data_IF_785775450748
#
_entry.id   IF_785775450748
#
_cell.length_a   1.000
_cell.length_b   1.000
_cell.length_c   1.000
_cell.angle_alpha   90.00
_cell.angle_beta   90.00
_cell.angle_gamma   90.00
#
_symmetry.space_group_name_H-M   'P 1'
#
loop_
_entity.id
_entity.type
_entity.pdbx_description
1 polymer ?
#
# COMPACT_ATOMS: atom_id res chain seq x y z
N UNK A 1 15.20 -17.98 29.58
CA UNK A 1 15.88 -18.65 28.65
C UNK A 1 16.74 -17.36 27.84
N UNK A 2 18.01 -17.85 28.26
CA UNK A 2 18.83 -16.62 27.39
C UNK A 2 19.02 -16.85 26.05
N UNK A 3 19.16 -15.69 25.09
CA UNK A 3 18.96 -15.84 23.80
C UNK A 3 20.00 -16.65 23.04
N UNK A 4 21.24 -17.00 23.69
CA UNK A 4 21.93 -18.25 23.18
C UNK A 4 21.58 -19.44 23.28
N UNK A 5 20.45 -19.99 24.45
CA UNK A 5 19.53 -21.22 24.09
C UNK A 5 18.78 -21.45 22.85
N UNK A 6 18.61 -19.97 22.45
CA UNK A 6 17.33 -20.29 21.13
C UNK A 6 18.01 -19.84 19.63
N UNK A 7 19.47 -19.77 19.73
CA UNK A 7 20.29 -19.71 18.67
C UNK A 7 21.16 -21.35 18.63
N UNK A 8 21.31 -21.36 19.56
CA UNK A 8 21.92 -23.07 19.23
C UNK A 8 20.89 -23.82 19.19
N UNK A 9 19.64 -24.04 19.56
CA UNK A 9 18.47 -24.84 18.95
C UNK A 9 17.77 -24.47 17.48
N UNK A 10 18.55 -23.12 17.07
CA UNK A 10 17.72 -22.91 16.01
C UNK A 10 19.35 -23.26 14.47
N UNK A 11 20.32 -23.68 15.55
CA UNK A 11 21.58 -24.10 14.95
C UNK A 11 21.44 -25.38 14.60
N UNK A 12 20.85 -26.35 15.28
CA UNK A 12 20.68 -28.08 15.57
C UNK A 12 19.83 -28.38 14.80
N UNK A 13 18.80 -27.63 13.87
CA UNK A 13 18.16 -28.13 12.58
C UNK A 13 18.65 -28.15 11.31
N UNK A 14 19.33 -28.94 10.36
CA UNK A 14 19.14 -29.06 9.00
C UNK A 14 18.27 -28.83 8.57
N UNK A 15 17.46 -28.10 8.43
CA UNK A 15 16.12 -28.09 8.31
C UNK A 15 16.24 -27.49 6.61
N UNK A 16 16.49 -28.20 5.51
CA UNK A 16 16.46 -28.31 4.59
C UNK A 16 14.95 -27.77 4.06
N UNK A 17 14.43 -26.55 4.09
CA UNK A 17 13.12 -25.90 4.26
C UNK A 17 12.84 -26.21 2.47
N UNK A 18 12.30 -27.06 1.85
CA UNK A 18 12.06 -27.07 0.32
C UNK A 18 11.11 -26.31 0.24
N UNK A 19 10.36 -25.20 -0.28
CA UNK A 19 9.11 -24.37 -0.37
C UNK A 19 8.72 -24.95 -1.58
N UNK A 20 7.20 -25.44 -1.12
CA UNK A 20 6.37 -26.07 -2.18
C UNK A 20 5.00 -25.56 -2.33
N UNK A 21 4.67 -24.04 -2.51
CA UNK A 21 3.53 -23.69 -2.54
C UNK A 21 2.55 -24.45 -3.87
N UNK A 22 1.56 -24.21 -3.18
CA UNK A 22 0.65 -25.53 -4.36
C UNK A 22 -0.28 -24.05 -5.10
N UNK A 23 -1.34 -24.05 -5.65
CA UNK A 23 -2.86 -23.78 -6.05
C UNK A 23 -3.30 -23.20 -5.16
N UNK A 24 -3.69 -24.44 -4.33
CA UNK A 24 -4.57 -24.00 -3.26
C UNK A 24 -3.93 -23.66 -2.20
N UNK A 25 -2.63 -23.53 -1.80
CA UNK A 25 -2.05 -22.17 -0.83
C UNK A 25 -2.48 -20.38 -1.61
N UNK A 26 -2.43 -20.33 -2.59
CA UNK A 26 -2.53 -18.97 -3.46
C UNK A 26 -3.95 -19.20 -3.26
N UNK A 27 -5.31 -20.10 -3.60
CA UNK A 27 -6.46 -19.94 -3.22
C UNK A 27 -6.40 -19.48 -1.71
N UNK A 28 -6.56 -20.25 -1.16
CA UNK A 28 -6.45 -19.58 0.59
C UNK A 28 -5.93 -18.00 0.33
N UNK A 29 -5.11 -17.72 0.07
CA UNK A 29 -4.61 -16.17 0.01
C UNK A 29 -5.82 -15.50 -0.49
N UNK A 30 -6.48 -15.68 -1.70
CA UNK A 30 -7.53 -14.71 -2.11
C UNK A 30 -8.54 -15.16 -1.34
N UNK A 31 -9.07 -16.62 -0.45
CA UNK A 31 -10.17 -15.93 0.43
C UNK A 31 -9.82 -15.65 1.19
N UNK A 32 -9.14 -15.28 2.23
CA UNK A 32 -8.46 -14.60 3.06
C UNK A 32 -8.12 -13.23 2.33
N UNK A 33 -8.27 -12.65 1.37
CA UNK A 33 -7.47 -11.14 0.68
C UNK A 33 -8.20 -10.39 1.55
N UNK A 34 -7.36 -9.60 1.73
CA UNK A 34 -7.08 -8.29 2.78
C UNK A 34 -7.52 -6.47 1.73
N UNK A 35 -7.15 -6.83 0.69
CA UNK A 35 -7.28 -5.54 0.17
C UNK A 35 -7.03 -5.81 -1.37
N UNK A 36 -8.05 -5.69 -2.16
CA UNK A 36 -8.45 -5.30 -3.83
C UNK A 36 -7.92 -3.90 -4.03
N UNK A 37 -6.83 -3.32 -4.75
CA UNK A 37 -6.74 -1.83 -5.15
C UNK A 37 -6.42 -2.18 -6.80
N UNK A 38 -7.06 -0.99 -7.19
CA UNK A 38 -7.42 -0.59 -8.80
C UNK A 38 -6.32 0.64 -9.01
N UNK A 39 -5.49 0.77 -10.11
CA UNK A 39 -4.92 1.38 -11.00
C UNK A 39 -6.25 1.94 -11.70
N UNK A 40 -6.92 3.06 -11.12
CA UNK A 40 -8.29 3.57 -11.61
C UNK A 40 -7.74 4.20 -12.88
N UNK A 41 -6.55 4.93 -12.93
CA UNK A 41 -5.85 5.75 -13.92
C UNK A 41 -4.57 5.69 -13.80
N UNK A 42 -3.44 6.23 -14.64
CA UNK A 42 -1.90 6.10 -14.81
C UNK A 42 -1.62 7.93 -14.89
N UNK A 43 -2.95 8.55 -15.40
CA UNK A 43 -2.92 9.93 -15.58
C UNK A 43 -2.82 11.08 -14.02
N UNK A 44 -2.02 11.97 -13.97
CA UNK A 44 -1.96 12.14 -12.78
C UNK A 44 -2.06 13.70 -13.06
N UNK A 45 -2.27 15.01 -12.18
CA UNK A 45 -2.39 16.78 -12.21
C UNK A 45 -0.97 16.77 -11.56
N UNK A 46 -0.34 16.30 -11.09
CA UNK A 46 1.42 16.36 -10.70
C UNK A 46 2.17 15.53 -11.39
N UNK A 47 3.50 16.34 -11.46
CA UNK A 47 4.50 15.80 -12.04
C UNK A 47 5.67 15.62 -10.71
N UNK A 48 5.66 15.30 -9.83
CA UNK A 48 6.47 14.71 -8.45
C UNK A 48 7.72 14.47 -9.02
N UNK A 49 9.05 15.24 -8.64
CA UNK A 49 10.45 14.39 -9.40
C UNK A 49 10.52 13.09 -9.02
N UNK A 50 9.95 12.63 -7.58
CA UNK A 50 10.25 11.03 -7.21
C UNK A 50 9.16 10.48 -7.25
N UNK A 51 8.47 10.60 -8.07
CA UNK A 51 6.92 9.45 -8.45
C UNK A 51 7.66 8.31 -9.07
N UNK A 52 7.20 7.40 -8.47
CA UNK A 52 7.19 5.61 -9.06
C UNK A 52 7.29 5.68 -10.55
N UNK A 53 5.68 6.31 -10.95
CA UNK A 53 5.60 6.59 -12.54
C UNK A 53 6.63 7.94 -13.08
N UNK A 54 7.30 8.12 -12.61
CA UNK A 54 8.36 9.61 -13.13
C UNK A 54 9.75 8.90 -13.45
N UNK A 55 10.43 10.13 -13.91
CA UNK A 55 11.53 9.73 -14.65
C UNK A 55 12.83 8.83 -14.08
N UNK A 56 12.52 9.07 -12.49
CA UNK A 56 13.70 8.50 -12.06
C UNK A 56 13.91 6.67 -12.22
N UNK A 57 12.22 5.68 -12.51
CA UNK A 57 11.93 4.81 -12.40
C UNK A 57 12.37 4.05 -13.94
N UNK A 58 12.76 3.14 -14.06
CA UNK A 58 12.45 1.96 -15.21
C UNK A 58 11.26 1.27 -15.15
N UNK A 59 11.13 0.87 -13.80
CA UNK A 59 9.95 -0.17 -13.64
C UNK A 59 8.56 -0.21 -13.52
N UNK A 60 8.19 1.30 -13.59
CA UNK A 60 6.87 1.42 -14.59
C UNK A 60 7.24 1.76 -15.93
N UNK A 61 5.90 1.30 -16.97
CA UNK A 61 5.84 1.76 -18.24
C UNK A 61 5.67 3.57 -17.92
N UNK A 62 5.74 3.84 -19.41
CA UNK A 62 5.37 5.60 -19.75
C UNK A 62 4.11 5.51 -19.36
N UNK A 63 3.63 6.87 -18.98
CA UNK A 63 1.99 7.21 -18.49
C UNK A 63 1.73 7.34 -19.94
N UNK A 64 0.25 6.59 -20.11
CA UNK A 64 -0.26 6.85 -21.70
C UNK A 64 -1.85 8.01 -20.60
N UNK A 65 -1.71 8.29 -19.54
CA UNK A 65 -3.18 9.22 -19.51
C UNK A 65 -4.48 7.82 -19.68
N UNK A 66 -3.98 6.33 -19.45
CA UNK A 66 -5.27 5.53 -19.58
C UNK A 66 -6.09 6.13 -18.47
N UNK A 67 -7.38 5.52 -18.53
CA UNK A 67 -8.54 5.12 -17.62
C UNK A 67 -8.91 3.98 -17.49
N UNK A 68 -8.69 3.20 -16.04
CA UNK A 68 -9.68 1.53 -16.01
C UNK A 68 -11.17 1.51 -16.32
N UNK A 69 -11.30 0.38 -17.22
CA UNK A 69 -12.64 0.90 -17.54
C UNK A 69 -13.50 -0.28 -16.80
N UNK A 70 -14.90 0.22 -16.27
CA UNK A 70 -15.37 -0.71 -15.61
C UNK A 70 -15.75 -1.82 -15.37
N UNK A 71 -15.85 -2.45 -16.92
CA UNK A 71 -16.07 -3.59 -17.21
C UNK A 71 -15.03 -4.50 -16.98
N UNK A 72 -13.65 -4.02 -16.93
CA UNK A 72 -12.69 -5.07 -16.38
C UNK A 72 -12.96 -5.01 -14.77
N UNK A 73 -12.78 -4.04 -14.18
CA UNK A 73 -13.23 -3.69 -12.95
C UNK A 73 -14.03 -4.79 -12.05
N UNK A 74 -15.38 -4.91 -12.74
CA UNK A 74 -16.37 -5.72 -12.32
C UNK A 74 -16.29 -6.76 -12.66
N UNK A 75 -15.19 -7.34 -13.85
CA UNK A 75 -14.91 -8.66 -14.00
C UNK A 75 -14.20 -9.60 -12.94
N UNK A 76 -12.92 -8.59 -12.89
CA UNK A 76 -12.09 -9.15 -11.32
C UNK A 76 -12.70 -9.35 -9.81
N UNK A 77 -14.32 -8.25 -9.42
CA UNK A 77 -14.88 -8.08 -8.54
C UNK A 77 -15.49 -9.32 -8.44
N UNK A 78 -16.05 -9.60 -10.10
CA UNK A 78 -17.11 -10.87 -9.98
C UNK A 78 -16.33 -12.32 -9.50
N UNK A 79 -15.46 -12.14 -10.02
CA UNK A 79 -14.21 -13.16 -10.04
C UNK A 79 -13.98 -13.83 -8.55
N UNK A 80 -13.46 -12.50 -7.94
CA UNK A 80 -12.98 -12.88 -6.46
C UNK A 80 -14.40 -13.10 -5.45
N UNK A 81 -15.45 -12.30 -6.04
CA UNK A 81 -16.60 -12.67 -5.08
C UNK A 81 -17.15 -14.11 -5.32
N UNK A 82 -17.25 -14.51 -6.40
CA UNK A 82 -17.40 -15.98 -6.41
C UNK A 82 -16.23 -17.03 -5.74
N UNK A 83 -15.42 -16.50 -5.43
CA UNK A 83 -14.55 -17.38 -4.66
C UNK A 83 -14.80 -17.40 -3.13
N UNK A 84 -15.14 -15.76 -2.80
CA UNK A 84 -15.53 -15.57 -1.60
C UNK A 84 -17.00 -15.97 -1.37
N UNK A 85 -17.61 -16.69 -1.74
CA UNK A 85 -19.52 -17.00 -1.54
C UNK A 85 -19.29 -18.67 -1.53
N UNK A 86 -18.00 -19.34 -2.69
CA UNK A 86 -18.07 -20.46 -2.40
C UNK A 86 -16.95 -21.62 -1.53
N UNK A 87 -16.60 -20.08 -0.47
CA UNK A 87 -15.53 -20.90 0.29
C UNK A 87 -15.62 -19.94 1.31
N UNK A 88 -16.98 -19.64 1.98
CA UNK A 88 -17.06 -19.05 3.14
C UNK A 88 -16.64 -19.82 4.36
N UNK A 89 -16.83 -21.03 4.36
CA UNK A 89 -16.53 -22.24 5.37
C UNK A 89 -15.05 -22.35 5.82
N UNK A 90 -14.31 -21.70 4.81
CA UNK A 90 -12.53 -21.89 5.03
C UNK A 90 -12.34 -20.11 5.37
N UNK A 91 -12.98 -18.55 5.45
CA UNK A 91 -12.81 -18.02 5.46
C UNK A 91 -13.32 -17.41 6.92
N UNK A 92 -11.93 -16.96 7.69
CA UNK A 92 -12.29 -16.10 8.83
C UNK A 92 -12.69 -14.51 8.95
N UNK A 93 -13.63 -14.68 10.25
CA UNK A 93 -14.44 -12.72 9.79
C UNK A 93 -13.34 -11.79 9.01
N UNK A 94 -13.34 -11.05 8.47
CA UNK A 94 -12.46 -10.26 7.94
C UNK A 94 -12.59 -8.64 7.18
N UNK A 95 -12.02 -8.33 7.07
CA UNK A 95 -12.26 -6.60 6.64
C UNK A 95 -11.67 -6.64 5.10
N UNK A 96 -12.53 -6.41 3.86
CA UNK A 96 -12.03 -6.58 2.26
C UNK A 96 -11.83 -5.00 2.38
N UNK A 97 -10.56 -4.56 2.13
CA UNK A 97 -10.73 -3.03 1.55
C UNK A 97 -10.14 -2.94 0.00
N UNK A 98 -11.16 -2.35 -0.63
CA UNK A 98 -11.35 -1.80 -2.02
C UNK A 98 -10.48 -0.60 -2.18
N UNK A 99 -8.67 -0.36 -2.64
CA UNK A 99 -8.14 0.26 -2.72
C UNK A 99 -8.25 0.85 -4.01
N UNK A 100 -8.46 2.14 -3.83
CA UNK A 100 -8.19 3.19 -5.32
C UNK A 100 -6.69 4.21 -5.55
N UNK A 101 -5.97 3.73 -6.47
CA UNK A 101 -4.74 4.14 -6.71
C UNK A 101 -4.47 4.76 -8.42
N UNK A 102 -2.97 5.05 -8.49
CA UNK A 102 -2.72 5.63 -9.57
C UNK A 102 -1.94 6.78 -10.05
N UNK A 103 -1.93 6.97 -11.32
CA UNK A 103 -1.61 8.68 -11.03
C UNK A 103 -2.21 9.72 -9.75
N UNK A 104 -3.08 10.00 -10.21
CA UNK A 104 -4.27 10.67 -9.55
C UNK A 104 -5.80 9.90 -9.12
N UNK A 105 -6.08 8.63 -8.38
CA UNK A 105 -7.93 8.50 -8.48
C UNK A 105 -8.76 9.26 -8.45
N UNK A 106 -8.43 10.65 -8.08
CA UNK A 106 -9.75 11.57 -7.90
C UNK A 106 -9.79 12.11 -9.64
N UNK A 107 -8.95 11.79 -10.61
CA UNK A 107 -9.23 11.55 -11.91
C UNK A 107 -10.14 10.95 -12.61
N UNK A 108 -10.38 9.75 -11.47
CA UNK A 108 -11.51 9.39 -12.20
C UNK A 108 -12.51 8.24 -11.32
N UNK A 109 -13.08 9.64 -10.99
CA UNK A 109 -14.20 9.39 -9.76
C UNK A 109 -15.22 8.72 -10.10
N UNK A 110 -15.49 9.26 -11.69
CA UNK A 110 -16.64 8.45 -12.07
C UNK A 110 -16.68 7.09 -11.60
N UNK A 111 -15.31 6.34 -12.05
CA UNK A 111 -15.32 4.84 -12.08
C UNK A 111 -14.84 4.13 -10.45
N UNK A 112 -14.68 5.26 -9.72
CA UNK A 112 -14.75 5.04 -8.25
C UNK A 112 -16.61 4.37 -7.81
N UNK A 113 -17.23 5.90 -7.78
CA UNK A 113 -18.37 6.07 -7.72
C UNK A 113 -19.13 5.04 -8.61
N UNK A 114 -18.67 4.34 -9.71
CA UNK A 114 -19.34 2.84 -10.52
C UNK A 114 -18.81 1.45 -9.51
N UNK A 115 -17.80 1.34 -9.17
CA UNK A 115 -17.17 0.33 -8.64
C UNK A 115 -17.81 0.41 -7.27
N UNK A 116 -18.07 1.49 -6.54
CA UNK A 116 -18.43 1.64 -4.72
C UNK A 116 -19.61 1.13 -5.20
N UNK A 117 -20.57 1.86 -5.89
CA UNK A 117 -22.03 1.64 -5.89
C UNK A 117 -22.25 -0.38 -6.67
N UNK A 118 -21.55 -0.60 -7.48
CA UNK A 118 -21.75 -1.61 -7.52
C UNK A 118 -21.28 -3.35 -6.63
N UNK A 119 -20.46 -2.77 -5.59
CA UNK A 119 -20.34 -3.07 -4.23
C UNK A 119 -21.07 -3.47 -3.44
N UNK A 120 -21.53 -1.95 -3.14
CA UNK A 120 -22.73 -2.08 -2.50
C UNK A 120 -24.35 -2.75 -2.81
N UNK A 121 -24.62 -3.08 -3.91
CA UNK A 121 -25.45 -3.77 -4.95
C UNK A 121 -25.07 -4.96 -4.45
N UNK A 122 -23.90 -5.61 -4.16
CA UNK A 122 -23.88 -6.70 -3.76
C UNK A 122 -24.48 -7.70 -3.00
N UNK A 123 -25.01 -9.17 -2.85
CA UNK A 123 -25.32 -9.91 -1.64
C UNK A 123 -24.17 -9.94 -0.52
N UNK A 124 -24.30 -9.34 0.86
CA UNK A 124 -23.63 -9.83 2.03
C UNK A 124 -23.11 -11.19 2.24
N UNK A 125 -21.69 -11.32 2.07
CA UNK A 125 -21.21 -12.48 2.58
C UNK A 125 -20.86 -12.08 3.88
N UNK A 126 -21.63 -13.17 4.80
CA UNK A 126 -21.66 -13.71 6.08
C UNK A 126 -19.45 -13.60 6.82
N UNK A 127 -19.69 -12.90 8.01
CA UNK A 127 -18.09 -12.88 8.09
C UNK A 127 -17.67 -11.57 7.39
N UNK A 128 -17.69 -11.01 6.01
CA UNK A 128 -17.23 -10.51 5.20
C UNK A 128 -17.70 -9.03 5.60
N UNK A 129 -16.98 -8.13 5.59
CA UNK A 129 -17.07 -6.89 5.69
C UNK A 129 -16.71 -5.80 4.60
N UNK A 130 -17.04 -4.46 3.97
CA UNK A 130 -15.96 -3.84 2.61
C UNK A 130 -15.99 -2.71 3.29
N UNK A 131 -14.60 -2.27 2.78
CA UNK A 131 -14.53 -0.51 3.08
C UNK A 131 -13.42 -0.61 1.99
N UNK A 132 -13.05 1.17 2.11
CA UNK A 132 -12.67 1.64 1.20
C UNK A 132 -11.58 1.86 1.21
N UNK A 133 -10.39 2.66 0.59
CA UNK A 133 -9.25 3.63 0.85
C UNK A 133 -8.35 4.22 -0.45
N UNK A 134 -8.21 5.24 -0.63
CA UNK A 134 -7.76 5.79 -1.31
C UNK A 134 -5.96 6.32 -1.09
N UNK A 135 -5.38 6.45 -1.93
CA UNK A 135 -3.82 7.53 -1.54
C UNK A 135 -4.18 8.45 -2.84
N UNK A 136 -4.38 9.89 -2.33
CA UNK A 136 -4.23 11.12 -2.78
C UNK A 136 -3.47 12.35 -2.83
N UNK A 137 -3.19 12.91 -3.72
CA UNK A 137 -2.17 14.79 -3.68
C UNK A 137 -3.23 15.46 -3.25
N UNK A 138 -4.31 15.34 -3.17
CA UNK A 138 -5.45 16.35 -2.47
C UNK A 138 -5.95 17.21 -3.31
N UNK A 139 -5.02 17.48 -4.73
CA UNK A 139 -5.86 18.36 -5.46
C UNK A 139 -6.37 18.45 -5.87
N UNK A 140 -7.45 17.73 -5.48
CA UNK A 140 -8.91 18.03 -5.97
C UNK A 140 -9.68 17.21 -5.28
N UNK A 141 -9.52 17.65 -4.18
CA UNK A 141 -10.92 17.16 -2.53
C UNK A 141 -11.68 17.78 -2.72
N UNK A 142 -11.42 19.16 -3.08
CA UNK A 142 -12.41 20.03 -2.83
C UNK A 142 -13.77 19.60 -3.52
N UNK A 143 -13.44 18.80 -4.72
CA UNK A 143 -14.71 18.23 -5.44
C UNK A 143 -15.72 17.38 -4.96
N UNK A 144 -14.84 16.38 -4.12
CA UNK A 144 -15.22 14.74 -3.84
C UNK A 144 -15.00 14.95 -2.44
N UNK A 145 -15.26 15.53 -1.35
CA UNK A 145 -15.18 15.42 0.25
C UNK A 145 -16.38 14.89 0.80
N UNK A 146 -17.48 15.35 -0.29
CA UNK A 146 -18.50 15.05 0.50
C UNK A 146 -18.78 13.62 0.21
N UNK A 147 -18.70 12.85 -1.01
CA UNK A 147 -18.84 11.22 -1.33
C UNK A 147 -17.57 10.78 -0.49
N UNK A 148 -16.31 11.25 -0.32
CA UNK A 148 -15.76 10.25 0.50
C UNK A 148 -15.46 10.60 1.91
N UNK A 149 -16.38 11.33 2.61
CA UNK A 149 -17.03 11.45 3.79
C UNK A 149 -18.35 10.35 4.20
N UNK A 150 -19.34 10.67 2.72
CA UNK A 150 -20.57 9.81 3.01
C UNK A 150 -20.15 7.91 3.37
N UNK A 151 -18.94 7.77 2.24
CA UNK A 151 -18.43 6.66 2.19
C UNK A 151 -17.48 5.85 3.09
N UNK A 152 -17.24 6.58 3.92
CA UNK A 152 -16.11 6.58 4.88
C UNK A 152 -14.52 6.34 4.51
N UNK A 153 -14.11 6.74 3.22
CA UNK A 153 -13.18 6.26 2.29
C UNK A 153 -12.01 7.02 3.05
N UNK A 154 -10.94 5.44 3.38
CA UNK A 154 -9.44 5.96 4.31
C UNK A 154 -8.74 6.46 3.18
N UNK A 155 -8.60 7.63 3.89
CA UNK A 155 -7.49 8.63 2.82
C UNK A 155 -6.41 8.67 3.62
N UNK A 156 -5.35 8.28 2.67
CA UNK A 156 -3.72 8.39 2.71
C UNK A 156 -3.49 9.51 2.12
N UNK A 157 -3.61 10.99 2.91
CA UNK A 157 -3.30 12.14 1.85
C UNK A 157 -1.87 12.34 1.79
N UNK A 158 -0.94 12.98 0.59
CA UNK A 158 0.21 13.14 0.37
C UNK A 158 0.52 14.80 0.54
N UNK A 159 1.37 14.34 1.61
CA UNK A 159 1.81 15.47 2.13
C UNK A 159 2.97 15.96 2.71
N UNK A 160 4.62 16.41 2.01
CA UNK A 160 5.82 16.06 2.59
C UNK A 160 6.35 17.11 3.55
N UNK A 161 5.54 18.25 4.28
CA UNK A 161 5.90 19.02 5.29
C UNK A 161 5.11 20.51 4.55
N UNK A 162 5.86 21.65 5.03
CA UNK A 162 5.41 22.81 4.25
C UNK A 162 5.55 22.89 2.48
N UNK A 163 5.58 24.29 2.48
CA UNK A 163 6.12 24.81 0.88
C UNK A 163 7.42 24.29 0.67
N UNK A 164 8.37 24.64 1.58
CA UNK A 164 9.14 23.88 0.71
C UNK A 164 9.67 22.36 0.83
N UNK A 165 8.81 21.94 1.59
CA UNK A 165 9.57 20.50 1.63
C UNK A 165 8.29 20.07 0.36
N UNK A 166 7.76 20.63 0.15
CA UNK A 166 5.80 20.14 -0.65
C UNK A 166 7.03 20.78 -2.17
N UNK A 167 7.88 21.33 -2.42
CA UNK A 167 8.58 21.55 -3.58
C UNK A 167 9.16 20.37 -4.56
N UNK A 168 8.96 19.24 -4.39
CA UNK A 168 9.23 18.48 -5.53
C UNK A 168 7.69 17.86 -6.15
N UNK A 169 6.65 18.41 -5.31
CA UNK A 169 5.06 17.96 -5.65
C UNK A 169 5.08 19.43 -6.49
N UNK A 170 5.12 19.34 -8.03
CA UNK A 170 4.44 20.40 -8.65
C UNK A 170 4.22 19.83 -9.87
N UNK A 171 3.09 20.92 -10.37
CA UNK A 171 1.94 20.68 -11.57
C UNK A 171 2.87 20.67 -12.57
N UNK A 172 1.97 19.86 -14.14
CA UNK A 172 2.95 20.42 -15.26
C UNK A 172 3.36 21.40 -15.85
N UNK A 173 3.20 22.80 -14.96
CA UNK A 173 4.07 23.93 -15.27
C UNK A 173 5.02 23.71 -14.34
N UNK A 174 5.01 23.28 -13.31
CA UNK A 174 6.09 23.70 -12.82
C UNK A 174 5.73 24.23 -11.44
N UNK A 175 4.15 24.51 -11.30
CA UNK A 175 3.59 25.70 -9.97
C UNK A 175 4.06 24.28 -8.67
N UNK A 176 4.43 25.26 -7.61
CA UNK A 176 4.09 24.50 -6.07
C UNK A 176 2.61 23.72 -5.71
N UNK A 177 2.10 22.52 -5.90
CA UNK A 177 1.07 22.66 -5.47
C UNK A 177 0.83 22.53 -3.74
N UNK A 178 1.41 22.85 -2.89
CA UNK A 178 1.34 22.73 -1.38
C UNK A 178 -0.16 23.87 -1.35
N UNK A 179 0.20 25.29 -1.81
CA UNK A 179 -0.99 25.83 -1.55
C UNK A 179 -2.62 25.70 -1.67
N UNK A 180 -2.72 24.80 -3.13
CA UNK A 180 -3.91 23.72 -3.19
C UNK A 180 -4.36 23.18 -2.19
N UNK A 181 -3.02 22.03 -1.73
CA UNK A 181 -3.20 20.71 -1.24
C UNK A 181 -3.54 21.20 0.22
N UNK A 182 -3.11 22.09 0.65
CA UNK A 182 -3.19 22.79 1.89
C UNK A 182 -4.38 23.30 2.67
N UNK A 183 -4.83 24.07 1.39
CA UNK A 183 -6.42 24.71 1.58
C UNK A 183 -7.18 23.51 1.44
N UNK A 184 -7.58 22.89 0.79
CA UNK A 184 -8.09 21.54 0.43
C UNK A 184 -8.35 20.76 1.20
N UNK A 185 -7.09 20.28 2.30
CA UNK A 185 -6.80 19.47 3.43
C UNK A 185 -7.52 20.49 4.56
N UNK A 186 -7.01 21.93 4.87
CA UNK A 186 -8.07 22.54 5.76
C UNK A 186 -9.47 22.38 5.40
N UNK A 187 -10.05 23.01 4.51
CA UNK A 187 -11.83 22.57 3.91
C UNK A 187 -12.09 21.86 4.36
N UNK A 188 -11.00 20.37 4.33
CA UNK A 188 -12.05 19.06 4.51
C UNK A 188 -12.06 18.87 5.95
N UNK A 189 -10.70 19.24 6.88
CA UNK A 189 -10.99 19.29 8.15
C UNK A 189 -11.80 20.23 8.69
N UNK A 190 -12.06 21.50 8.10
CA UNK A 190 -13.43 22.33 8.61
C UNK A 190 -14.91 21.85 8.37
N UNK A 191 -15.22 21.24 7.15
CA UNK A 191 -16.33 21.14 6.55
C UNK A 191 -16.58 19.31 7.54
N UNK A 192 -15.80 18.58 7.38
CA UNK A 192 -15.97 16.48 7.99
C UNK A 192 -15.02 16.53 9.05
N UNK A 193 -15.11 16.94 10.21
CA UNK A 193 -13.90 17.27 11.64
C UNK A 193 -14.21 15.80 11.88
N UNK A 194 -14.84 14.85 12.23
CA UNK A 194 -15.41 13.69 12.46
C UNK A 194 -14.85 12.60 11.11
N UNK A 195 -15.14 12.89 10.19
CA UNK A 195 -14.67 12.44 9.40
C UNK A 195 -13.13 12.48 8.60
N UNK A 196 -12.57 13.26 9.21
CA UNK A 196 -11.14 14.54 9.30
C UNK A 196 -10.40 13.10 10.37
N UNK A 197 -10.79 13.24 11.69
CA UNK A 197 -10.16 12.66 12.50
C UNK A 197 -10.12 11.18 12.85
N UNK A 198 -11.19 10.44 12.10
CA UNK A 198 -11.66 9.06 11.89
C UNK A 198 -10.67 8.21 10.75
N UNK A 199 -10.79 8.94 9.71
CA UNK A 199 -10.72 8.30 8.40
C UNK A 199 -8.94 9.01 7.54
N UNK A 200 -8.48 10.01 7.89
CA UNK A 200 -7.56 10.66 7.20
C UNK A 200 -6.04 10.69 7.64
N UNK A 201 -5.31 10.04 6.97
CA UNK A 201 -4.01 10.31 7.89
C UNK A 201 -3.24 10.55 6.33
N UNK A 202 -1.94 11.30 6.90
CA UNK A 202 -1.11 11.55 5.75
C UNK A 202 0.70 10.73 5.48
N UNK A 203 0.89 10.96 4.11
CA UNK A 203 1.92 10.05 3.73
C UNK A 203 3.15 11.54 3.77
N UNK A 204 4.17 10.90 3.94
CA UNK A 204 4.81 12.35 3.94
C UNK A 204 6.53 11.30 3.27
N UNK A 205 6.93 11.80 1.96
CA UNK A 205 8.26 11.22 1.52
C UNK A 205 9.00 11.91 1.41
N UNK A 206 10.08 11.04 2.73
CA UNK A 206 11.33 11.64 2.29
C UNK A 206 12.61 12.02 1.95
N UNK A 207 13.32 13.40 1.76
CA UNK A 207 14.15 13.91 0.69
C UNK A 207 14.93 14.95 1.26
N UNK A 208 15.63 15.72 0.78
CA UNK A 208 16.73 16.44 0.81
C UNK A 208 16.28 17.86 1.40
N UNK A 209 15.02 18.12 0.95
CA UNK A 209 14.22 19.86 1.91
C UNK A 209 13.54 19.14 2.80
N UNK A 210 13.21 17.93 3.25
CA UNK A 210 12.68 18.14 4.82
C UNK A 210 13.47 16.92 5.41
N UNK A 211 12.63 16.99 6.56
CA UNK A 211 13.02 15.68 7.88
C UNK A 211 12.19 15.21 8.74
N UNK A 212 12.32 13.94 9.07
CA UNK A 212 11.37 13.55 9.92
C UNK A 212 10.61 14.69 11.17
N UNK A 213 11.61 15.11 11.91
CA UNK A 213 10.98 15.77 13.04
C UNK A 213 10.12 17.11 12.45
N UNK A 214 11.15 17.89 11.09
CA UNK A 214 9.92 19.03 10.93
C UNK A 214 8.82 18.58 10.57
N UNK A 215 8.94 17.63 9.64
CA UNK A 215 7.44 16.88 8.96
C UNK A 215 6.81 16.63 10.29
N UNK A 216 7.17 15.72 11.04
CA UNK A 216 5.98 15.37 11.83
C UNK A 216 5.49 16.82 12.65
N UNK A 217 6.84 18.06 13.36
CA UNK A 217 6.13 18.74 13.99
C UNK A 217 4.93 19.87 13.47
N UNK A 218 5.37 19.70 12.11
CA UNK A 218 4.33 20.57 11.13
C UNK A 218 3.05 19.68 10.48
N UNK A 219 2.49 18.25 10.19
CA UNK A 219 1.91 17.98 10.36
C UNK A 219 0.78 17.77 12.01
N UNK A 220 1.70 17.48 12.59
CA UNK A 220 1.02 17.00 14.48
C UNK A 220 0.47 18.60 14.64
N UNK A 221 1.48 19.90 14.48
CA UNK A 221 0.86 21.06 15.04
C UNK A 221 -0.02 21.56 14.06
N UNK A 222 -0.63 21.03 12.68
CA UNK A 222 -1.98 21.96 12.16
C UNK A 222 -2.88 20.85 11.96
N UNK A 223 -3.08 19.62 12.20
CA UNK A 223 -3.64 18.44 11.70
C UNK A 223 -4.24 17.47 13.02
N UNK A 224 -3.35 17.48 14.42
CA UNK A 224 -3.23 16.55 14.81
C UNK A 224 -3.19 15.07 14.62
N UNK A 225 -2.42 14.61 13.44
CA UNK A 225 -2.18 13.73 13.02
C UNK A 225 -0.93 13.73 13.00
N UNK A 226 -0.57 12.49 12.94
CA UNK A 226 0.79 11.45 12.49
C UNK A 226 0.99 11.31 11.29
N UNK A 227 2.12 12.07 10.41
CA UNK A 227 2.25 11.29 9.13
C UNK A 227 3.17 9.67 9.11
N UNK A 228 2.91 8.88 8.30
CA UNK A 228 3.78 8.24 7.82
C UNK A 228 4.59 8.24 7.15
N UNK A 229 6.19 8.36 7.16
CA UNK A 229 7.03 8.49 6.38
C UNK A 229 8.09 7.62 5.65
N UNK A 230 8.08 7.79 4.44
CA UNK A 230 8.49 6.88 3.38
C UNK A 230 9.61 7.76 2.57
N UNK A 231 10.48 6.17 2.74
CA UNK A 231 11.63 6.77 1.60
C UNK A 231 11.47 6.87 0.39
N UNK A 232 12.20 7.10 -0.50
CA UNK A 232 12.17 7.05 -1.79
C UNK A 232 12.57 5.80 -1.90
N UNK A 233 11.90 5.33 -3.02
CA UNK A 233 11.85 3.79 -3.44
C UNK A 233 13.48 3.71 -4.56
N UNK A 234 14.40 2.76 -3.44
CA UNK A 234 15.32 2.64 -4.15
C UNK A 234 15.66 1.04 -4.98
N UNK A 235 14.53 0.83 -5.36
CA UNK A 235 14.93 -0.14 -6.92
C UNK A 235 13.96 0.41 -8.15
N UNK A 236 15.23 0.14 -9.16
CA UNK A 236 14.46 0.19 -10.59
C UNK A 236 14.95 1.65 -10.74
N UNK A 237 15.84 2.10 -10.34
CA UNK A 237 16.37 3.54 -10.50
C UNK A 237 17.06 3.98 -11.77
N UNK A 238 16.97 4.37 -12.72
CA UNK A 238 17.39 4.89 -14.43
C UNK A 238 18.66 5.42 -13.80
N UNK A 239 20.01 4.64 -14.79
CA UNK A 239 21.56 4.74 -14.67
C UNK A 239 21.34 6.48 -14.56
N UNK A 240 20.64 7.09 -15.80
CA UNK A 240 20.76 8.51 -15.78
C UNK A 240 20.30 9.36 -14.77
N UNK A 241 19.33 9.11 -14.16
CA UNK A 241 19.34 9.59 -13.00
C UNK A 241 19.88 9.40 -11.17
N UNK A 242 20.47 8.29 -11.38
CA UNK A 242 20.95 7.82 -9.99
C UNK A 242 21.85 8.83 -9.24
N UNK A 243 22.28 10.09 -9.62
CA UNK A 243 23.37 11.11 -9.52
C UNK A 243 22.39 11.83 -8.84
N UNK A 244 20.95 12.57 -9.28
CA UNK A 244 19.87 13.46 -8.85
C UNK A 244 19.38 12.63 -7.94
N UNK A 245 19.38 11.29 -7.88
CA UNK A 245 18.41 10.24 -6.56
C UNK A 245 19.01 10.41 -5.43
N UNK A 246 20.71 10.09 -5.77
CA UNK A 246 21.81 10.30 -4.58
C UNK A 246 21.38 10.95 -3.74
N UNK A 247 21.22 12.87 -4.34
CA UNK A 247 21.43 14.17 -3.72
C UNK A 247 19.94 14.25 -3.03
N UNK A 248 19.12 13.56 -3.57
CA UNK A 248 17.20 14.14 -2.89
C UNK A 248 17.07 12.45 -1.58
N UNK A 249 17.69 11.42 -1.87
CA UNK A 249 17.49 10.09 -1.17
C UNK A 249 17.71 10.58 0.57
N UNK A 250 16.76 10.38 1.68
CA UNK A 250 17.17 10.33 2.69
C UNK A 250 16.77 8.85 3.23
N UNK A 251 17.39 8.59 4.11
CA UNK A 251 17.03 7.38 4.85
C UNK A 251 16.35 7.54 5.79
N UNK A 252 15.26 7.45 6.57
CA UNK A 252 14.50 7.61 7.59
C UNK A 252 16.08 6.82 8.96
N UNK A 253 16.76 5.63 8.68
CA UNK A 253 17.70 5.38 9.68
C UNK A 253 18.54 6.39 10.13
N UNK A 254 19.18 7.52 9.24
CA UNK A 254 19.69 8.43 9.34
C UNK A 254 19.61 9.35 10.76
N UNK A 255 18.04 9.79 11.03
CA UNK A 255 17.83 10.66 11.88
C UNK A 255 18.11 10.30 13.12
N UNK A 256 18.73 10.38 14.06
CA UNK A 256 18.53 10.19 15.01
C UNK A 256 17.52 10.56 16.11
N UNK A 257 16.51 9.33 16.27
CA UNK A 257 15.64 9.58 17.39
C UNK A 257 16.10 10.60 18.56
N UNK A 258 15.84 11.16 18.89
CA UNK A 258 16.38 12.36 20.13
C UNK A 258 15.56 11.29 20.91
N UNK A 259 15.94 10.58 22.45
CA UNK A 259 15.28 9.80 23.38
C UNK A 259 13.80 10.85 24.19
N UNK A 260 14.04 12.12 23.12
CA UNK A 260 13.01 12.85 23.75
C UNK A 260 11.69 12.69 23.45
N UNK A 261 11.14 11.77 22.61
CA UNK A 261 9.60 11.30 21.92
C UNK A 261 9.58 9.75 22.81
N UNK A 262 10.40 9.46 23.83
CA UNK A 262 9.98 8.36 24.50
C UNK A 262 8.85 8.18 25.38
N UNK A 263 8.33 9.41 25.50
CA UNK A 263 6.76 9.54 26.31
C UNK A 263 5.57 9.61 25.67
N UNK A 264 5.74 9.74 24.46
CA UNK A 264 4.87 9.80 23.73
C UNK A 264 4.43 7.70 23.25
N UNK A 265 5.74 7.43 22.88
CA UNK A 265 5.68 5.55 23.13
C UNK A 265 5.07 5.06 24.12
N UNK A 266 5.23 5.36 25.02
CA UNK A 266 4.78 4.99 26.70
C UNK A 266 3.10 5.05 26.87
N UNK A 267 2.68 6.46 26.09
CA UNK A 267 1.50 6.66 26.14
C UNK A 267 0.36 6.11 25.29
N UNK A 268 0.98 4.75 24.32
CA UNK A 268 -0.21 4.61 23.77
C UNK A 268 0.33 3.17 24.24
N UNK A 269 -0.47 2.43 25.10
CA UNK A 269 -1.09 1.43 25.38
C UNK A 269 -1.07 0.10 24.58
N UNK A 270 -0.51 0.38 23.20
CA UNK A 270 -1.63 -0.52 21.99
C UNK A 270 -0.34 -0.93 21.53
N UNK A 271 -0.23 -2.75 21.60
CA UNK A 271 0.43 -3.50 20.61
C UNK A 271 0.82 -3.26 19.49
N UNK A 272 -0.36 -2.41 19.12
CA UNK A 272 0.08 -2.26 17.40
C UNK A 272 1.41 -1.37 17.28
N UNK A 273 1.81 -0.19 18.59
CA UNK A 273 3.16 0.17 17.88
C UNK A 273 4.15 0.06 18.68
N UNK A 274 4.10 -1.49 19.19
CA UNK A 274 5.18 -2.51 19.47
C UNK A 274 5.67 -3.09 18.37
N UNK A 275 4.03 -3.70 17.91
CA UNK A 275 4.44 -4.04 16.66
C UNK A 275 4.96 -3.35 15.53
N UNK A 276 4.31 -2.32 14.87
CA UNK A 276 5.29 -1.21 13.92
C UNK A 276 6.76 -0.77 14.40
N UNK A 277 7.22 -0.93 15.78
CA UNK A 277 8.74 -0.60 16.08
C UNK A 277 9.21 -1.79 15.73
N UNK A 278 8.95 -3.47 15.61
CA UNK A 278 9.49 -4.37 15.59
C UNK A 278 9.61 -4.35 13.95
N UNK A 279 8.69 -4.02 13.38
CA UNK A 279 8.35 -4.45 11.86
C UNK A 279 9.74 -3.11 11.38
N UNK A 280 9.34 -1.85 11.97
CA UNK A 280 11.13 -0.97 11.11
C UNK A 280 12.08 -1.43 11.73
N UNK A 281 12.35 -2.31 13.00
CA UNK A 281 13.94 -2.65 13.40
C UNK A 281 14.12 -4.06 12.71
N UNK A 282 13.38 -5.09 11.85
CA UNK A 282 13.76 -6.38 11.57
C UNK A 282 13.48 -6.28 10.09
N UNK A 283 13.55 -4.93 9.45
CA UNK A 283 13.44 -4.47 7.90
C UNK A 283 12.08 -5.54 7.49
N UNK A 284 11.22 -5.69 8.49
CA UNK A 284 10.12 -6.47 7.54
C UNK A 284 10.44 -7.91 7.36
N UNK A 285 11.03 -8.66 7.97
CA UNK A 285 11.89 -9.79 8.09
C UNK A 285 10.75 -10.87 8.14
N UNK A 286 9.68 -10.36 8.88
CA UNK A 286 8.61 -11.19 9.36
C UNK A 286 7.53 -10.45 9.38
N UNK A 287 6.69 -11.40 8.28
CA UNK A 287 5.58 -11.00 7.98
C UNK A 287 4.08 -11.04 8.68
N UNK A 288 4.24 -12.43 9.52
CA UNK A 288 3.79 -13.06 10.63
C UNK A 288 3.88 -13.00 11.94
N UNK A 289 4.15 -11.86 12.78
CA UNK A 289 4.13 -11.82 14.05
C UNK A 289 3.84 -12.43 15.18
N UNK A 290 2.11 -12.79 14.75
CA UNK A 290 0.96 -13.56 15.49
C UNK A 290 1.28 -14.89 15.51
N UNK A 291 2.08 -15.19 13.89
CA UNK A 291 2.82 -16.77 14.30
C UNK A 291 3.92 -17.18 15.27
N UNK A 292 4.74 -16.26 15.74
CA UNK A 292 5.85 -16.10 16.38
C UNK A 292 5.67 -16.28 17.88
N UNK A 293 4.38 -15.27 17.77
CA UNK A 293 3.93 -15.91 19.65
C UNK A 293 2.80 -16.89 19.57
N UNK A 294 2.63 -17.52 19.02
CA UNK A 294 1.47 -18.90 18.93
C UNK A 294 2.67 -20.19 19.04
N UNK A 295 2.83 -20.78 19.63
CA UNK A 295 3.52 -21.81 20.11
C UNK A 295 3.64 -22.94 19.22
N UNK A 296 2.75 -23.08 18.16
CA UNK A 296 2.16 -24.08 17.75
C UNK A 296 2.61 -23.37 15.32
N UNK A 297 3.42 -22.48 15.70
CA UNK A 297 3.60 -22.13 14.19
C UNK A 297 4.25 -23.28 13.27
N UNK A 298 3.80 -23.67 12.92
CA UNK A 298 4.52 -24.95 12.14
C UNK A 298 5.18 -24.45 10.88
N UNK A 299 5.11 -23.17 10.67
CA UNK A 299 5.62 -22.97 9.23
C UNK A 299 6.61 -21.49 9.17
N UNK A 300 7.77 -21.29 9.46
CA UNK A 300 8.27 -19.61 9.29
C UNK A 300 8.85 -19.55 7.71
N UNK A 301 8.58 -18.26 7.64
CA UNK A 301 8.79 -18.29 6.08
C UNK A 301 10.32 -16.74 6.19
N UNK A 302 11.68 -17.27 6.17
CA UNK A 302 12.35 -16.17 6.35
C UNK A 302 12.26 -15.61 5.32
N UNK A 303 11.65 -14.34 4.48
CA UNK A 303 12.33 -13.81 3.63
C UNK A 303 11.02 -12.58 3.37
N UNK A 304 11.62 -11.67 3.15
CA UNK A 304 11.05 -10.10 2.52
C UNK A 304 9.87 -10.13 1.45
N UNK A 305 9.94 -11.39 0.70
CA UNK A 305 8.83 -11.62 -0.46
C UNK A 305 7.45 -12.12 0.44
N UNK A 306 6.48 -11.25 -0.50
CA UNK A 306 5.44 -10.99 0.22
C UNK A 306 4.51 -12.90 -0.60
N UNK A 307 3.91 -13.65 0.25
CA UNK A 307 3.15 -14.74 -0.38
C UNK A 307 2.33 -13.99 -1.67
N UNK A 308 1.54 -14.76 -2.65
CA UNK A 308 1.09 -13.81 -3.21
C UNK A 308 -0.12 -13.91 -3.15
N UNK A 309 -0.63 -12.86 -3.00
CA UNK A 309 -2.42 -12.38 -2.85
C UNK A 309 -2.31 -12.43 -1.39
N UNK A 310 -1.47 -12.77 -0.14
CA UNK A 310 -1.92 -12.90 1.09
C UNK A 310 -2.26 -11.43 1.40
N UNK A 311 -1.24 -10.24 1.20
CA UNK A 311 -2.15 -9.13 1.54
C UNK A 311 -2.90 -8.14 0.54
N UNK A 312 -2.76 -8.48 -0.55
CA UNK A 312 -3.50 -7.66 -1.67
C UNK A 312 -2.86 -8.01 -2.97
N UNK A 313 -3.99 -7.74 -4.16
CA UNK A 313 -4.13 -7.52 -5.52
C UNK A 313 -4.05 -6.44 -5.68
N UNK A 314 -3.55 -6.21 -7.20
CA UNK A 314 -3.38 -4.70 -7.56
C UNK A 314 -3.37 -5.00 -9.05
N UNK A 315 -4.66 -4.45 -9.47
CA UNK A 315 -5.04 -4.62 -10.73
C UNK A 315 -4.85 -3.29 -11.39
N UNK A 316 -3.99 -2.92 -12.80
CA UNK A 316 -3.58 -2.08 -13.46
C UNK A 316 -4.61 -1.25 -14.17
N UNK A 317 -4.33 -0.53 -14.54
CA UNK A 317 -4.93 0.12 -16.10
C UNK A 317 -5.24 -0.24 -16.96
N UNK A 318 -3.89 -1.23 -17.61
CA UNK A 318 -4.02 -1.96 -18.63
C UNK A 318 -4.48 -3.55 -18.49
N UNK A 319 -5.31 -3.55 -16.93
CA UNK A 319 -5.92 -5.19 -16.80
C UNK A 319 -4.89 -6.03 -16.34
N UNK A 320 -3.66 -5.80 -16.23
CA UNK A 320 -2.67 -6.88 -15.34
C UNK A 320 -2.55 -7.09 -13.72
N UNK A 321 -2.85 -8.08 -13.41
CA UNK A 321 -2.70 -8.43 -12.11
C UNK A 321 -1.42 -8.43 -11.83
N UNK A 322 -1.27 -7.73 -10.70
CA UNK A 322 0.46 -7.51 -10.02
C UNK A 322 -0.34 -7.99 -8.07
N UNK A 323 0.96 -8.55 -7.44
CA UNK A 323 0.46 -8.88 -6.04
C UNK A 323 0.98 -7.44 -5.09
N UNK A 324 1.68 -6.36 -5.60
CA UNK A 324 1.12 -4.70 -4.84
C UNK A 324 1.69 -3.78 -6.28
N UNK A 325 1.37 -2.33 -5.84
CA UNK A 325 1.90 -1.58 -6.63
C UNK A 325 3.46 -0.97 -6.57
N UNK A 326 4.20 -1.71 -5.49
CA UNK A 326 5.68 -1.46 -5.79
C UNK A 326 6.53 -2.28 -6.68
N UNK A 327 5.82 -3.00 -6.78
CA UNK A 327 6.60 -4.20 -7.60
C UNK A 327 6.84 -3.70 -9.63
N UNK A 328 7.93 -4.29 -9.43
CA UNK A 328 8.03 -3.68 -11.62
C UNK A 328 7.27 -4.93 -11.86
N UNK A 329 6.24 -3.53 -13.39
CA UNK A 329 5.31 -4.48 -13.85
C UNK A 329 5.63 -5.38 -14.94
N UNK A 330 6.75 -5.78 -15.13
CA UNK A 330 7.29 -6.87 -15.98
C UNK A 330 6.74 -8.68 -14.89
N UNK A 331 6.49 -8.12 -13.24
CA UNK A 331 6.05 -9.60 -12.39
C UNK A 331 4.34 -9.82 -12.55
N UNK A 332 4.04 -9.83 -13.76
CA UNK A 332 2.68 -9.65 -14.39
C UNK A 332 2.26 -11.32 -13.35
N UNK A 333 1.19 -11.54 -12.55
CA UNK A 333 0.45 -12.96 -12.47
C UNK A 333 -0.66 -13.44 -12.92
N UNK A 334 -1.23 -12.40 -13.90
CA UNK A 334 -2.36 -12.87 -14.51
C UNK A 334 -2.55 -11.77 -15.63
N UNK A 335 -4.01 -12.13 -16.06
CA UNK A 335 -4.87 -10.50 -16.76
C UNK A 335 -5.61 -10.73 -16.98
N UNK A 336 -6.94 -9.07 -16.94
CA UNK A 336 -8.09 -9.14 -16.75
C UNK A 336 -9.02 -8.30 -18.26
N UNK A 337 -9.97 -9.00 -18.43
CA UNK A 337 -10.49 -8.42 -19.52
C UNK A 337 -11.66 -8.09 -19.53
N UNK A 338 -12.52 -7.40 -20.07
CA UNK A 338 -14.06 -7.77 -19.83
C UNK A 338 -14.85 -8.65 -20.02
N UNK A 339 -13.79 -9.84 -20.50
CA UNK A 339 -14.69 -11.25 -20.73
C UNK A 339 -14.22 -12.13 -19.75
N UNK A 340 -13.00 -12.03 -19.38
CA UNK A 340 -12.73 -13.04 -18.81
C UNK A 340 -11.48 -12.67 -17.69
N UNK A 341 -11.06 -13.61 -16.59
CA UNK A 341 -10.28 -13.26 -15.93
C UNK A 341 -9.20 -14.37 -16.16
N UNK A 342 -8.14 -14.30 -16.36
CA UNK A 342 -7.13 -14.83 -16.68
C UNK A 342 -5.69 -15.34 -15.97
N UNK A 343 -5.81 -16.15 -14.83
CA UNK A 343 -5.11 -16.14 -13.11
C UNK A 343 -4.97 -17.57 -12.99
N UNK A 344 -3.95 -17.97 -13.40
CA UNK A 344 -3.30 -19.85 -13.06
C UNK A 344 -2.30 -19.56 -11.63
N UNK A 345 -3.28 -20.45 -10.72
CA UNK A 345 -3.09 -20.28 -9.31
C UNK A 345 -1.85 -21.57 -9.90
N UNK A 346 -1.65 -22.26 -10.41
CA UNK A 346 -0.55 -23.51 -10.15
C UNK A 346 0.81 -22.62 -10.62
N UNK A 347 0.53 -21.87 -11.84
CA UNK A 347 1.91 -21.50 -12.51
C UNK A 347 2.10 -20.33 -11.03
N UNK A 348 1.13 -19.79 -10.54
CA UNK A 348 1.73 -18.77 -9.61
C UNK A 348 2.59 -19.46 -8.42
N UNK A 349 1.89 -20.24 -8.17
CA UNK A 349 2.79 -21.24 -7.18
C UNK A 349 3.90 -22.21 -7.33
N UNK A 350 3.92 -22.28 -8.42
CA UNK A 350 5.32 -22.89 -8.95
C UNK A 350 6.16 -21.77 -9.73
N UNK A 351 6.08 -20.24 -10.05
CA UNK A 351 7.12 -19.40 -9.76
C UNK A 351 7.34 -18.86 -8.64
N UNK A 352 6.39 -18.86 -7.34
CA UNK A 352 7.16 -18.22 -6.13
C UNK A 352 7.78 -19.48 -5.32
N UNK A 353 7.57 -20.72 -5.79
CA UNK A 353 8.25 -21.92 -5.11
C UNK A 353 9.60 -21.77 -5.73
N UNK A 354 10.25 -21.46 -7.35
CA UNK A 354 10.89 -21.40 -7.71
C UNK A 354 11.97 -20.14 -7.06
N UNK A 355 11.16 -18.73 -6.56
CA UNK A 355 11.43 -17.80 -5.88
C UNK A 355 12.70 -18.02 -4.78
N UNK A 356 11.56 -18.62 -3.75
CA UNK A 356 12.26 -19.52 -2.17
C UNK A 356 13.46 -20.02 -2.54
N UNK A 357 13.32 -21.22 -3.36
CA UNK A 357 14.42 -21.99 -3.25
C UNK A 357 15.38 -21.74 -4.38
N UNK A 358 15.26 -20.06 -4.74
CA UNK A 358 16.81 -19.62 -4.91
C UNK A 358 17.33 -18.44 -4.37
N UNK A 359 17.04 -18.42 -3.12
CA UNK A 359 17.72 -17.72 -2.13
C UNK A 359 18.11 -18.46 -1.00
N UNK A 360 18.54 -19.89 -1.10
CA UNK A 360 19.12 -20.37 -0.31
C UNK A 360 20.99 -20.50 -0.23
#
# INVERSE_FOLDING_TARGET
MRNSDLLEQLQQKDVTYVYNLSGHNVLNSLINLKQLTFEVTDACNLKCKYCGYGDFYETHGKREDKFLQFDVAKRLIDYLYNIWTNHQAASSPHKIVFGFYGGEPLMNMSLIEQIVAYLESLPTIPGVKYGYAMTTNGMLLDRYMSFLAEKEVMLLLSLDGDEYAQGYRVDHRGANSFQRVFHNMKLLQSTYPEYFAEHVSFNSVMHDKNNDAEVLKFIIGLFNKRARLAELNNFGISEAEKEEFRKMFRSAQTTEFSCADSDFLYASSDVMDLLRLIDRLTDNVYYQYNSLLKKNASIIFPTGTCLPFQKKIFLTVNGDILPCERIDQKYILGHVTSEKVDLDLDAIAKQYSAYYNKTK
#
